data_IF_570326710215
#
_entry.id   IF_570326710215
#
_cell.length_a   1.000
_cell.length_b   1.000
_cell.length_c   1.000
_cell.angle_alpha   90.00
_cell.angle_beta   90.00
_cell.angle_gamma   90.00
#
_symmetry.space_group_name_H-M   'P 1'
#
loop_
_entity.id
_entity.type
_entity.pdbx_description
1 polymer ?
#
# COMPACT_ATOMS: atom_id res chain seq x y z
N UNK A 1 -8.08 -50.25 -64.58
CA UNK A 1 -7.47 -50.02 -62.96
C UNK A 1 -7.43 -48.29 -63.05
N UNK A 2 -8.36 -47.56 -64.04
CA UNK A 2 -7.95 -45.97 -63.85
C UNK A 2 -8.86 -45.14 -62.82
N UNK A 3 -10.41 -46.03 -62.86
CA UNK A 3 -11.11 -45.29 -61.81
C UNK A 3 -10.97 -44.97 -59.81
N UNK A 4 -10.02 -45.87 -59.74
CA UNK A 4 -10.22 -46.24 -58.52
C UNK A 4 -9.80 -45.23 -57.40
N UNK A 5 -8.49 -44.51 -58.38
CA UNK A 5 -7.98 -43.08 -57.72
C UNK A 5 -9.29 -41.93 -57.74
N UNK A 6 -9.71 -41.52 -58.63
CA UNK A 6 -10.82 -40.73 -58.70
C UNK A 6 -11.82 -40.86 -57.46
N UNK A 7 -11.93 -42.04 -57.31
CA UNK A 7 -13.07 -42.24 -55.93
C UNK A 7 -12.08 -42.01 -54.54
N UNK A 8 -11.27 -42.47 -54.46
CA UNK A 8 -10.14 -42.15 -53.65
C UNK A 8 -9.75 -40.90 -52.95
N UNK A 9 -9.58 -39.59 -54.36
CA UNK A 9 -9.32 -38.46 -53.83
C UNK A 9 -10.84 -37.65 -53.98
N UNK A 10 -12.04 -38.44 -54.09
CA UNK A 10 -13.13 -37.92 -53.27
C UNK A 10 -13.50 -37.51 -52.60
N UNK A 11 -13.38 -38.91 -51.89
CA UNK A 11 -13.33 -39.56 -50.28
C UNK A 11 -12.59 -38.62 -49.66
N UNK A 12 -11.02 -38.59 -50.12
CA UNK A 12 -10.05 -37.91 -49.41
C UNK A 12 -10.79 -36.12 -49.05
N UNK A 13 -10.83 -35.44 -50.20
CA UNK A 13 -11.73 -33.58 -49.91
C UNK A 13 -13.20 -34.19 -49.34
N UNK A 14 -13.87 -35.12 -49.03
CA UNK A 14 -15.26 -34.62 -48.43
C UNK A 14 -14.37 -35.20 -47.16
N UNK A 15 -13.77 -36.07 -46.97
CA UNK A 15 -13.26 -35.99 -44.99
C UNK A 15 -12.03 -34.80 -44.42
N UNK A 16 -11.58 -34.26 -45.77
CA UNK A 16 -11.03 -33.08 -45.27
C UNK A 16 -11.93 -31.94 -45.08
N UNK A 17 -13.18 -31.90 -45.94
CA UNK A 17 -14.40 -30.52 -45.71
C UNK A 17 -14.68 -31.10 -44.28
N UNK A 18 -14.87 -32.06 -43.83
CA UNK A 18 -15.29 -32.70 -42.69
C UNK A 18 -14.60 -32.28 -41.62
N UNK A 19 -13.84 -32.38 -41.86
CA UNK A 19 -12.70 -31.87 -40.37
C UNK A 19 -12.49 -30.21 -40.61
N UNK A 20 -13.22 -29.34 -41.34
CA UNK A 20 -13.18 -27.92 -41.30
C UNK A 20 -14.41 -27.26 -40.43
N UNK A 21 -15.68 -28.32 -40.93
CA UNK A 21 -16.82 -27.67 -40.31
C UNK A 21 -16.97 -27.87 -38.69
N UNK A 22 -15.60 -28.60 -38.24
CA UNK A 22 -16.05 -29.00 -36.36
C UNK A 22 -14.87 -27.92 -35.60
N UNK A 23 -14.31 -26.76 -36.03
CA UNK A 23 -13.03 -25.60 -35.88
C UNK A 23 -14.15 -24.63 -35.66
N UNK A 24 -15.13 -24.45 -36.29
CA UNK A 24 -16.07 -23.37 -36.27
C UNK A 24 -17.15 -23.22 -34.68
N UNK A 25 -16.14 -23.88 -33.73
CA UNK A 25 -16.94 -24.04 -32.31
C UNK A 25 -16.57 -22.48 -31.69
N UNK A 26 -17.42 -21.61 -31.09
CA UNK A 26 -17.42 -20.64 -30.31
C UNK A 26 -16.30 -20.39 -29.70
N UNK A 27 -15.67 -19.13 -30.34
CA UNK A 27 -14.91 -18.61 -29.44
C UNK A 27 -15.87 -17.71 -28.95
N UNK A 28 -16.64 -18.20 -27.55
CA UNK A 28 -16.70 -17.51 -26.20
C UNK A 28 -15.64 -16.52 -26.02
N UNK A 29 -14.98 -15.50 -26.75
CA UNK A 29 -14.51 -14.32 -26.22
C UNK A 29 -15.32 -13.73 -24.67
N UNK A 30 -15.47 -14.87 -23.60
CA UNK A 30 -15.14 -14.52 -22.20
C UNK A 30 -14.63 -13.22 -22.23
N UNK A 31 -15.07 -11.75 -22.34
CA UNK A 31 -14.72 -10.19 -21.88
C UNK A 31 -14.25 -10.94 -20.50
N UNK A 32 -13.24 -11.09 -20.23
CA UNK A 32 -12.42 -10.61 -18.59
C UNK A 32 -13.03 -9.40 -18.52
N UNK A 33 -13.85 -8.90 -18.33
CA UNK A 33 -14.29 -7.14 -17.76
C UNK A 33 -13.64 -7.15 -16.49
N UNK A 34 -12.53 -7.14 -16.70
CA UNK A 34 -11.96 -6.48 -15.49
C UNK A 34 -12.70 -5.21 -15.06
N UNK A 35 -13.72 -5.40 -14.19
CA UNK A 35 -14.34 -4.65 -13.19
C UNK A 35 -13.49 -3.38 -12.96
N UNK A 36 -13.59 -2.23 -13.84
CA UNK A 36 -12.59 -1.09 -13.20
C UNK A 36 -13.32 -0.38 -11.92
N UNK A 37 -13.56 -0.61 -11.19
CA UNK A 37 -13.76 -0.32 -9.61
C UNK A 37 -12.86 0.94 -9.63
N UNK A 38 -13.93 1.75 -9.24
CA UNK A 38 -13.90 2.86 -8.63
C UNK A 38 -12.34 2.89 -8.31
N UNK A 39 -11.60 3.63 -8.04
CA UNK A 39 -10.25 3.71 -6.90
C UNK A 39 -10.85 4.06 -5.59
N UNK A 40 -10.51 3.12 -4.43
CA UNK A 40 -11.02 3.26 -3.22
C UNK A 40 -9.97 4.07 -2.40
N UNK A 41 -10.26 5.39 -3.01
CA UNK A 41 -9.12 5.98 -2.34
C UNK A 41 -9.18 6.33 -0.72
N UNK A 42 -8.15 6.25 0.07
CA UNK A 42 -8.15 6.39 1.40
C UNK A 42 -6.65 6.91 2.00
N UNK A 43 -6.57 7.68 3.44
CA UNK A 43 -5.84 8.44 3.66
C UNK A 43 -4.92 7.35 4.40
N UNK A 44 -3.70 7.44 5.07
CA UNK A 44 -2.95 7.10 6.29
C UNK A 44 -1.85 7.80 6.52
N UNK A 45 -1.33 8.04 7.77
CA UNK A 45 -0.83 9.35 8.41
C UNK A 45 0.05 8.54 9.49
N UNK A 46 1.32 8.78 9.46
CA UNK A 46 2.76 8.28 9.66
C UNK A 46 3.43 9.27 10.40
N UNK A 47 4.36 8.64 11.01
CA UNK A 47 5.02 9.74 11.90
C UNK A 47 6.58 8.53 12.61
N UNK A 48 7.71 9.07 11.76
CA UNK A 48 8.83 8.26 12.03
C UNK A 48 10.61 9.00 12.06
N UNK A 49 10.50 9.49 12.69
CA UNK A 49 11.94 10.46 12.46
C UNK A 49 11.69 11.92 11.39
N UNK A 50 13.04 12.33 10.70
CA UNK A 50 12.71 13.37 9.54
C UNK A 50 11.72 13.03 8.13
N UNK A 51 10.36 13.58 8.03
CA UNK A 51 9.53 13.49 6.54
C UNK A 51 10.34 13.03 5.48
N UNK A 52 11.08 13.92 4.90
CA UNK A 52 12.16 13.44 3.62
C UNK A 52 12.67 12.20 3.73
N UNK A 53 12.90 11.42 4.88
CA UNK A 53 13.34 10.61 4.48
C UNK A 53 12.61 9.21 5.15
N UNK A 54 10.92 9.71 5.16
CA UNK A 54 9.95 8.98 5.61
C UNK A 54 8.70 8.60 4.31
N UNK A 55 8.68 9.94 3.09
CA UNK A 55 8.75 9.63 1.80
C UNK A 55 8.62 8.69 0.69
N UNK A 56 9.86 8.82 0.32
CA UNK A 56 10.38 7.81 -0.16
C UNK A 56 10.26 6.24 -0.54
N UNK A 57 9.87 5.70 0.53
CA UNK A 57 10.00 4.39 0.75
C UNK A 57 8.13 4.29 0.55
N UNK A 58 7.48 5.21 0.67
CA UNK A 58 6.34 5.34 0.40
C UNK A 58 5.38 5.59 -1.14
N UNK A 59 6.48 6.80 -1.70
CA UNK A 59 6.26 7.22 -2.88
C UNK A 59 6.21 6.25 -4.02
N UNK A 60 7.36 5.16 -3.78
CA UNK A 60 7.35 4.05 -4.60
C UNK A 60 6.53 2.66 -4.89
N UNK A 61 5.20 2.88 -4.01
CA UNK A 61 4.65 1.88 -3.68
C UNK A 61 3.54 1.71 -4.84
N UNK A 62 3.09 1.16 -5.21
CA UNK A 62 2.00 0.62 -6.28
C UNK A 62 0.72 1.32 -5.87
N UNK A 63 -0.03 1.63 -5.98
CA UNK A 63 -1.35 2.14 -5.50
C UNK A 63 -1.23 3.34 -4.63
N UNK A 64 -0.29 3.76 -4.01
CA UNK A 64 -0.13 5.20 -3.52
C UNK A 64 0.49 6.15 -4.74
N UNK A 65 -0.71 7.24 -4.68
CA UNK A 65 -1.39 8.04 -5.88
C UNK A 65 -0.04 9.44 -5.45
N UNK A 66 -0.25 9.92 -3.56
CA UNK A 66 0.38 10.86 -3.01
C UNK A 66 0.92 10.90 -2.08
N UNK A 67 2.13 11.60 -1.46
CA UNK A 67 2.59 11.38 -0.19
C UNK A 67 2.92 12.81 0.20
N UNK A 68 3.01 13.59 1.14
CA UNK A 68 2.40 15.08 1.53
C UNK A 68 3.04 15.11 3.13
N UNK A 69 4.22 15.54 3.17
CA UNK A 69 4.88 16.37 4.40
C UNK A 69 4.67 17.33 5.48
N UNK A 70 4.98 17.01 6.15
CA UNK A 70 3.83 17.91 7.34
C UNK A 70 3.56 17.61 8.72
N UNK A 71 2.44 18.23 9.47
CA UNK A 71 2.91 18.22 11.01
C UNK A 71 1.61 18.06 11.24
N UNK A 72 1.44 17.23 12.70
CA UNK A 72 0.10 16.67 13.10
C UNK A 72 0.28 16.52 14.65
N UNK A 73 -0.65 16.40 15.48
CA UNK A 73 -0.80 16.04 16.97
C UNK A 73 -0.19 16.99 17.85
N UNK A 74 0.00 18.17 17.43
CA UNK A 74 0.12 19.35 18.55
C UNK A 74 -1.06 20.29 18.39
N UNK A 75 -0.91 21.06 19.41
CA UNK A 75 -2.30 22.44 19.35
C UNK A 75 -2.29 23.45 18.81
N UNK A 76 -0.94 23.89 18.07
CA UNK A 76 -0.72 25.16 17.38
C UNK A 76 -1.53 24.76 16.49
N UNK A 77 -2.50 26.09 15.41
CA UNK A 77 -2.93 26.12 13.97
C UNK A 77 -1.61 26.18 13.19
N UNK A 78 -1.33 26.41 12.46
CA UNK A 78 -0.47 26.34 11.20
C UNK A 78 1.21 26.34 11.53
N UNK A 79 1.55 25.58 12.36
CA UNK A 79 2.70 25.71 12.97
C UNK A 79 3.82 25.53 12.02
N UNK A 80 4.76 26.39 11.97
CA UNK A 80 6.11 26.88 11.07
C UNK A 80 7.21 25.44 11.03
N UNK A 81 7.87 25.41 9.91
CA UNK A 81 8.88 24.33 10.07
C UNK A 81 10.28 24.30 11.07
N UNK A 82 10.16 25.83 11.80
CA UNK A 82 11.23 26.51 12.35
C UNK A 82 10.58 26.11 13.99
N UNK A 83 9.34 26.38 14.29
CA UNK A 83 8.63 25.41 15.86
C UNK A 83 8.80 24.32 15.89
N UNK A 84 8.30 23.58 14.82
CA UNK A 84 8.34 22.30 14.77
C UNK A 84 10.00 21.73 15.26
N UNK A 85 10.75 22.15 14.07
CA UNK A 85 11.72 21.54 13.81
C UNK A 85 12.63 22.07 15.30
N UNK A 86 12.21 23.04 15.93
CA UNK A 86 13.26 23.48 17.42
C UNK A 86 12.49 22.38 18.45
N UNK A 87 11.29 22.27 18.54
CA UNK A 87 10.48 21.68 19.12
C UNK A 87 9.90 21.95 20.37
N UNK A 88 9.41 23.60 19.79
CA UNK A 88 8.75 24.34 20.71
C UNK A 88 7.20 24.67 20.60
N UNK A 89 6.66 22.97 19.97
CA UNK A 89 5.35 22.73 19.60
C UNK A 89 5.29 21.83 20.12
N UNK A 90 4.00 20.75 20.10
CA UNK A 90 4.20 19.40 20.24
C UNK A 90 3.37 18.68 19.07
N UNK A 91 3.54 19.31 17.94
CA UNK A 91 3.43 18.63 16.43
C UNK A 91 4.59 17.45 16.68
N UNK A 92 4.29 16.44 15.51
CA UNK A 92 5.77 15.53 14.85
C UNK A 92 5.88 15.88 13.69
N UNK A 93 6.86 15.58 12.71
CA UNK A 93 6.91 15.53 11.36
C UNK A 93 6.12 13.95 10.86
N UNK A 94 5.81 14.42 10.38
CA UNK A 94 4.83 13.37 9.32
C UNK A 94 4.72 13.13 8.36
N UNK A 95 4.02 12.33 7.33
CA UNK A 95 3.74 12.19 5.90
C UNK A 95 2.45 11.56 5.91
N UNK A 96 1.61 12.40 5.44
CA UNK A 96 0.18 11.96 4.59
C UNK A 96 0.21 11.08 3.47
N UNK A 97 -0.03 9.87 3.29
CA UNK A 97 -0.23 9.00 2.39
C UNK A 97 -1.31 9.07 2.21
N UNK A 98 -1.89 9.20 0.40
CA UNK A 98 -2.94 8.77 -0.11
C UNK A 98 -2.92 8.04 -1.18
N UNK A 99 -3.70 6.79 -1.06
CA UNK A 99 -3.46 5.06 -1.64
C UNK A 99 -5.18 4.85 -2.07
N UNK A 100 -5.25 3.95 -2.87
CA UNK A 100 -6.12 2.73 -3.34
C UNK A 100 -6.02 2.01 -3.02
N UNK A 101 -7.08 1.85 -1.76
CA UNK A 101 -7.03 0.48 -1.15
C UNK A 101 -7.40 -1.04 -1.86
N UNK A 102 -7.78 -0.97 -3.41
CA UNK A 102 -7.92 -2.06 -3.66
C UNK A 102 -6.75 -2.40 -4.70
N UNK A 103 -5.74 -1.53 -4.49
CA UNK A 103 -4.26 -1.89 -5.24
C UNK A 103 -3.23 -1.96 -3.99
N UNK A 104 -3.17 -1.33 -2.78
CA UNK A 104 -2.64 -1.85 -1.69
C UNK A 104 -3.27 -1.20 0.03
N UNK A 105 -2.87 -2.68 0.04
CA UNK A 105 -3.87 -2.37 1.86
C UNK A 105 -3.19 -1.82 3.01
N UNK A 106 -3.87 -1.32 3.89
CA UNK A 106 -3.69 -0.70 5.19
C UNK A 106 -1.87 -1.04 5.69
N UNK A 107 -2.55 -2.40 6.16
CA UNK A 107 -1.39 -3.13 6.20
C UNK A 107 0.21 -3.42 5.46
N UNK A 108 0.18 -3.51 4.43
CA UNK A 108 1.37 -3.31 3.34
C UNK A 108 2.00 -1.78 4.23
N UNK A 109 1.13 -0.83 4.10
CA UNK A 109 1.74 0.25 4.43
C UNK A 109 2.17 1.00 5.68
N UNK A 110 1.60 -0.29 6.67
CA UNK A 110 2.44 -0.39 7.98
C UNK A 110 3.69 -1.59 7.83
N UNK A 111 3.68 -2.49 7.19
CA UNK A 111 4.83 -3.20 6.78
C UNK A 111 5.98 -2.25 6.32
N UNK A 112 5.99 -1.19 5.56
CA UNK A 112 6.57 -0.27 5.22
C UNK A 112 6.99 0.70 6.09
N UNK A 113 5.89 1.06 6.78
CA UNK A 113 6.30 1.71 8.35
C UNK A 113 7.83 1.29 9.38
N UNK A 114 7.49 -0.19 9.84
CA UNK A 114 8.20 -0.71 10.34
C UNK A 114 9.42 -1.21 9.65
N UNK A 115 9.59 -1.28 8.62
CA UNK A 115 11.24 -1.44 8.51
C UNK A 115 11.91 -0.46 7.71
N UNK A 116 10.99 1.30 7.91
CA UNK A 116 11.87 2.40 7.85
C UNK A 116 12.17 3.23 9.19
N UNK A 117 11.78 2.36 10.42
CA UNK A 117 11.50 3.58 11.68
C UNK A 117 12.43 2.12 13.16
N UNK A 118 13.34 2.68 13.69
CA UNK A 118 12.94 1.98 14.86
C UNK A 118 12.20 2.21 15.99
N UNK A 119 11.17 1.37 15.95
CA UNK A 119 9.77 1.39 16.93
C UNK A 119 10.00 1.42 18.25
N UNK A 120 11.20 1.06 18.45
CA UNK A 120 11.32 1.39 19.93
C UNK A 120 11.92 2.71 20.61
N UNK A 121 12.71 3.53 20.09
CA UNK A 121 12.74 4.67 20.25
C UNK A 121 11.83 5.79 20.38
N UNK A 122 11.04 6.37 21.25
CA UNK A 122 10.08 7.13 21.87
C UNK A 122 10.72 8.77 21.43
N UNK A 123 12.33 8.59 21.78
CA UNK A 123 12.60 10.09 21.97
C UNK A 123 13.55 10.55 20.54
N UNK A 124 13.04 9.85 19.55
CA UNK A 124 13.73 10.29 18.13
C UNK A 124 13.47 9.18 17.08
N UNK A 125 14.19 9.52 15.87
CA UNK A 125 14.65 8.22 15.38
C UNK A 125 16.26 8.64 14.61
N UNK A 126 17.02 7.44 14.56
CA UNK A 126 18.26 7.60 14.18
C UNK A 126 19.24 8.74 14.72
N UNK A 127 19.63 9.42 14.04
CA UNK A 127 20.08 10.96 14.12
C UNK A 127 19.11 12.02 14.52
N UNK A 128 18.42 12.30 14.65
CA UNK A 128 17.03 13.07 14.62
C UNK A 128 16.89 12.97 15.88
N UNK A 129 16.96 13.44 16.91
CA UNK A 129 16.45 13.66 18.12
C UNK A 129 15.85 14.69 18.85
N UNK A 130 14.37 14.46 19.16
CA UNK A 130 13.43 15.35 19.98
C UNK A 130 12.23 14.85 19.82
N UNK A 131 11.22 15.62 20.17
CA UNK A 131 9.94 15.06 20.37
C UNK A 131 9.35 14.95 19.31
N UNK A 132 9.52 15.59 17.95
CA UNK A 132 9.02 15.96 17.18
C UNK A 132 9.60 15.35 15.85
N UNK A 133 10.26 14.29 16.13
CA UNK A 133 10.71 13.11 15.47
C UNK A 133 10.42 11.87 15.93
N UNK A 134 9.61 11.58 17.36
CA UNK A 134 9.49 10.44 17.67
C UNK A 134 7.97 9.77 16.59
N UNK A 135 8.16 8.46 16.41
CA UNK A 135 7.50 7.70 15.70
C UNK A 135 6.09 7.44 16.03
N UNK A 136 4.89 7.54 15.42
CA UNK A 136 3.53 7.28 15.80
C UNK A 136 2.89 6.72 14.12
N UNK A 137 2.05 6.15 15.00
CA UNK A 137 0.88 6.07 13.65
C UNK A 137 -0.56 6.79 13.85
N UNK A 138 -0.79 7.41 13.06
CA UNK A 138 -2.28 8.44 13.10
C UNK A 138 -3.32 7.73 12.54
N UNK A 139 -4.42 7.23 13.24
CA UNK A 139 -5.57 6.50 13.14
C UNK A 139 -6.48 7.14 12.41
N UNK A 140 -7.15 7.55 11.02
CA UNK A 140 -8.37 8.17 10.91
C UNK A 140 -9.43 7.44 10.86
N UNK A 141 -9.54 5.99 11.08
CA UNK A 141 -11.07 5.33 11.27
C UNK A 141 -10.43 4.13 12.23
N UNK A 142 -11.47 3.27 12.81
CA UNK A 142 -11.77 2.20 13.66
C UNK A 142 -11.20 1.42 13.31
N UNK A 143 -11.19 1.19 12.03
CA UNK A 143 -10.16 -0.17 11.35
C UNK A 143 -8.96 0.07 11.22
N UNK A 144 -8.07 1.49 10.85
CA UNK A 144 -7.06 1.53 11.09
C UNK A 144 -6.42 1.28 12.59
N UNK A 145 -7.01 1.80 13.31
CA UNK A 145 -6.72 1.93 14.85
C UNK A 145 -6.69 0.37 15.48
N UNK A 146 -7.27 -0.75 14.92
CA UNK A 146 -7.43 -2.27 14.97
C UNK A 146 -6.49 -2.43 14.31
N UNK A 147 -5.94 -2.76 12.81
CA UNK A 147 -4.98 -2.82 12.17
C UNK A 147 -3.71 -2.48 12.73
N UNK A 148 -3.89 -0.80 12.90
CA UNK A 148 -2.09 -0.46 13.66
C UNK A 148 -1.63 -1.18 14.89
N UNK A 149 -3.22 -1.65 16.00
CA UNK A 149 -2.64 -2.71 17.17
C UNK A 149 -2.57 -3.87 17.66
N UNK A 150 -3.13 -4.41 16.26
CA UNK A 150 -2.73 -5.78 15.85
C UNK A 150 -1.41 -6.05 15.01
N UNK A 151 -1.09 -5.11 14.15
CA UNK A 151 0.60 -5.44 13.52
C UNK A 151 1.11 -4.93 14.42
N UNK A 152 1.46 -3.83 15.24
CA UNK A 152 2.48 -3.58 16.56
C UNK A 152 2.20 -4.75 17.40
N UNK A 153 1.28 -5.27 17.79
CA UNK A 153 1.29 -5.95 19.17
C UNK A 153 2.03 -7.89 18.08
N UNK A 154 1.88 -7.82 16.75
CA UNK A 154 2.34 -8.81 16.06
C UNK A 154 3.98 -8.48 16.22
N UNK A 155 4.41 -7.25 15.77
CA UNK A 155 6.19 -7.19 15.64
C UNK A 155 6.41 -7.36 17.49
N UNK A 156 5.97 -7.15 18.33
CA UNK A 156 6.23 -6.83 20.24
C UNK A 156 6.33 -8.75 20.05
N UNK A 157 5.33 -9.10 19.73
CA UNK A 157 5.47 -10.93 20.23
C UNK A 157 6.34 -11.50 19.09
N UNK A 158 6.82 -11.17 18.09
CA UNK A 158 8.00 -11.63 17.41
C UNK A 158 9.34 -11.67 18.44
N UNK A 159 9.63 -10.98 18.82
CA UNK A 159 10.83 -10.56 20.00
C UNK A 159 11.99 -10.18 18.94
N UNK A 160 11.43 -9.48 17.74
CA UNK A 160 12.60 -9.03 16.82
C UNK A 160 13.08 -7.84 17.01
N UNK A 161 12.53 -6.99 18.05
CA UNK A 161 13.34 -6.25 19.16
C UNK A 161 13.29 -6.17 20.52
N UNK A 162 14.93 -6.07 21.79
CA UNK A 162 14.59 -6.29 22.56
C UNK A 162 14.28 -5.14 23.69
N UNK A 163 13.91 -4.13 23.30
CA UNK A 163 13.14 -2.86 23.95
C UNK A 163 11.49 -3.10 23.28
N UNK A 164 10.93 -2.82 24.39
CA UNK A 164 9.04 -2.62 24.09
C UNK A 164 8.89 -1.21 22.85
N UNK A 165 8.38 -1.91 21.74
CA UNK A 165 7.67 -0.65 21.16
C UNK A 165 7.27 0.00 21.64
N UNK A 166 7.62 1.91 21.36
CA UNK A 166 7.49 2.91 22.24
C UNK A 166 6.41 3.68 21.17
N UNK A 167 6.72 3.38 19.32
CA UNK A 167 5.45 3.75 18.67
C UNK A 167 3.92 3.97 18.81
N UNK A 168 3.28 5.05 19.06
CA UNK A 168 2.28 5.36 19.44
C UNK A 168 1.25 5.16 18.49
N UNK A 169 0.18 4.84 18.94
CA UNK A 169 -1.20 5.22 18.12
C UNK A 169 -1.95 5.85 18.61
N UNK A 170 -2.38 7.05 17.84
CA UNK A 170 -2.98 7.88 17.94
C UNK A 170 -4.12 8.29 17.13
N UNK A 171 -5.04 8.93 17.51
CA UNK A 171 -6.39 9.36 16.50
C UNK A 171 -6.04 10.57 15.57
N UNK A 172 -5.83 10.47 14.59
CA UNK A 172 -5.54 11.24 13.55
C UNK A 172 -6.44 12.97 14.00
N UNK A 173 -5.94 14.36 13.93
CA UNK A 173 -5.97 15.17 14.16
C UNK A 173 -6.04 15.92 12.49
N UNK A 174 -5.94 17.90 12.84
CA UNK A 174 -5.66 18.09 11.54
C UNK A 174 -4.59 17.58 11.10
N UNK A 175 -3.86 17.62 10.17
CA UNK A 175 -2.27 17.77 9.14
C UNK A 175 -2.07 19.46 8.78
#
# INVERSE_FOLDING_TARGET
>A
MKNNYIYFFIILIVLIAMLFTTINGSSDSGKNSKSSSMPDLRQATFAGGCFWCMEPPFEKLPGVSKVISGYIGGKKENPNYKEVATGSTDHVEAIEIHYDSSAISYNDLLEVLWRNIDPTDGSGQFVDRGKQYRPAIFYHDKDQKNLAEKSRNKLEKSKRFKNKIETKIIKATTF
#
